data_IF_779599103876
#
_entry.id   IF_779599103876
#
_cell.length_a   1.000
_cell.length_b   1.000
_cell.length_c   1.000
_cell.angle_alpha   90.00
_cell.angle_beta   90.00
_cell.angle_gamma   90.00
#
_symmetry.space_group_name_H-M   'P 1'
#
loop_
_entity.id
_entity.type
_entity.pdbx_description
1 polymer ?
#
# COMPACT_ATOMS: atom_id res chain seq x y z
N UNK A 1 83.95 31.79 40.17
CA UNK A 1 82.92 32.27 39.39
C UNK A 1 81.69 31.30 39.41
N UNK A 2 80.96 30.96 39.74
CA UNK A 2 79.98 29.83 39.44
C UNK A 2 78.56 30.74 39.46
N UNK A 3 77.90 30.52 38.40
CA UNK A 3 76.38 30.58 38.13
C UNK A 3 75.74 29.81 38.45
N UNK A 4 74.91 29.68 39.37
CA UNK A 4 73.35 29.58 39.44
C UNK A 4 72.45 29.45 38.53
N UNK A 5 72.23 28.36 37.52
CA UNK A 5 70.85 28.43 37.19
C UNK A 5 69.56 27.80 37.41
N UNK A 6 68.72 28.56 37.86
CA UNK A 6 67.48 28.51 38.89
C UNK A 6 66.06 27.96 37.53
N UNK A 7 65.81 26.20 37.48
CA UNK A 7 64.87 25.99 36.61
C UNK A 7 63.56 26.47 37.27
N UNK A 8 63.05 27.26 36.68
CA UNK A 8 61.72 27.45 36.51
C UNK A 8 60.48 26.59 36.43
N UNK A 9 60.10 25.44 37.21
CA UNK A 9 58.58 24.77 36.68
C UNK A 9 57.51 25.56 36.52
N UNK A 10 56.81 25.52 35.63
CA UNK A 10 55.69 26.06 34.47
C UNK A 10 54.86 24.62 35.17
N UNK A 11 53.97 24.22 35.62
CA UNK A 11 52.91 23.30 36.05
C UNK A 11 51.52 23.82 34.72
N UNK A 12 51.93 23.13 33.80
CA UNK A 12 50.72 22.99 32.52
C UNK A 12 49.46 22.63 33.49
N UNK A 13 48.16 23.34 34.20
CA UNK A 13 47.05 22.27 34.01
C UNK A 13 46.43 22.74 32.54
N UNK A 14 46.13 21.26 32.57
CA UNK A 14 45.22 20.60 31.28
C UNK A 14 44.12 20.70 32.17
N UNK A 15 42.93 21.77 31.71
CA UNK A 15 41.39 21.88 32.05
C UNK A 15 40.75 21.23 31.01
N UNK A 16 40.68 19.64 31.39
CA UNK A 16 39.71 18.86 30.41
C UNK A 16 38.17 20.05 30.44
N UNK A 17 37.92 20.39 29.43
CA UNK A 17 36.44 21.15 29.18
C UNK A 17 35.91 19.45 28.99
N UNK A 18 34.76 18.66 29.55
CA UNK A 18 33.76 18.11 29.25
C UNK A 18 32.99 18.72 28.38
N UNK A 19 33.20 18.64 27.19
CA UNK A 19 32.03 18.95 26.13
C UNK A 19 30.81 18.55 26.42
N UNK A 20 29.75 18.98 27.24
CA UNK A 20 28.45 18.18 27.53
C UNK A 20 27.71 18.54 25.95
N UNK A 21 27.35 16.92 25.63
CA UNK A 21 26.11 17.25 24.15
C UNK A 21 25.11 17.57 24.71
N UNK A 22 24.70 18.49 24.37
CA UNK A 22 23.00 18.69 25.22
C UNK A 22 22.69 18.30 23.71
N UNK A 23 21.97 16.65 24.00
CA UNK A 23 20.89 16.08 23.34
C UNK A 23 19.83 17.15 23.06
N UNK A 24 19.46 17.12 21.97
CA UNK A 24 18.16 18.15 21.71
C UNK A 24 17.26 17.63 22.48
N UNK A 25 16.43 18.78 22.84
CA UNK A 25 15.23 18.20 23.96
C UNK A 25 14.25 17.55 23.28
N UNK A 26 13.61 16.22 23.69
CA UNK A 26 12.43 15.56 23.14
C UNK A 26 11.41 16.71 22.44
N UNK A 27 10.83 16.40 20.81
CA UNK A 27 10.00 17.42 20.61
C UNK A 27 8.65 17.00 21.56
N UNK A 28 8.19 17.67 21.66
CA UNK A 28 6.27 17.62 22.12
C UNK A 28 5.69 16.63 20.81
N UNK A 29 4.72 15.82 21.84
CA UNK A 29 4.00 14.89 21.25
C UNK A 29 3.13 15.19 20.36
N UNK A 30 2.59 16.34 20.43
CA UNK A 30 1.44 17.59 19.53
C UNK A 30 2.07 17.79 18.65
N UNK A 31 3.38 17.91 18.45
CA UNK A 31 4.70 18.64 17.63
C UNK A 31 4.91 17.30 16.23
N UNK A 32 5.00 15.95 16.94
CA UNK A 32 4.71 14.69 16.21
C UNK A 32 3.61 14.49 15.53
N UNK A 33 3.01 14.20 16.26
CA UNK A 33 1.71 14.11 15.45
C UNK A 33 0.90 15.05 14.64
N UNK A 34 1.34 16.35 14.70
CA UNK A 34 1.05 17.01 13.76
C UNK A 34 1.69 16.91 12.52
N UNK A 35 2.86 16.73 12.55
CA UNK A 35 3.90 16.44 11.53
C UNK A 35 2.78 15.25 10.64
N UNK A 36 3.15 13.96 11.76
CA UNK A 36 2.31 13.04 10.94
C UNK A 36 1.32 12.99 10.30
N UNK A 37 0.01 13.64 10.79
CA UNK A 37 -1.02 14.53 9.77
C UNK A 37 -0.90 14.91 8.74
N UNK A 38 -0.05 15.67 8.65
CA UNK A 38 1.04 16.66 7.97
C UNK A 38 1.64 15.75 6.53
N UNK A 39 1.80 14.82 6.80
CA UNK A 39 2.53 13.37 5.65
C UNK A 39 1.52 13.26 5.02
N UNK A 40 0.39 12.57 6.15
CA UNK A 40 -0.59 12.00 5.95
C UNK A 40 -1.30 12.63 4.83
N UNK A 41 -1.79 13.59 5.04
CA UNK A 41 -2.04 14.96 3.92
C UNK A 41 -1.21 14.71 2.50
N UNK A 42 -0.21 14.80 2.04
CA UNK A 42 0.63 14.96 1.28
C UNK A 42 0.50 14.06 0.93
N UNK A 43 0.75 12.72 1.20
CA UNK A 43 0.57 10.83 0.56
C UNK A 43 -0.57 11.42 -0.14
N UNK A 44 -1.85 11.69 0.80
CA UNK A 44 -3.25 11.79 -0.26
C UNK A 44 -3.16 12.63 -1.09
N UNK A 45 -2.89 13.77 -1.06
CA UNK A 45 -2.52 14.90 -2.46
C UNK A 45 -1.83 14.00 -3.14
N UNK A 46 -0.38 13.15 -3.37
CA UNK A 46 0.28 13.08 -4.17
C UNK A 46 -0.70 12.05 -4.87
N UNK A 47 -1.15 11.03 -3.98
CA UNK A 47 -2.36 9.75 -4.65
C UNK A 47 -3.35 10.38 -5.65
N UNK A 48 -3.66 11.73 -4.95
CA UNK A 48 -4.27 11.90 -6.26
C UNK A 48 -4.20 12.80 -7.18
N UNK A 49 -2.97 13.23 -7.49
CA UNK A 49 -2.13 13.67 -8.28
C UNK A 49 -2.00 13.27 -9.26
N UNK A 50 -1.68 11.69 -8.66
CA UNK A 50 -1.06 10.72 -9.80
C UNK A 50 -2.48 9.80 -10.06
N UNK A 51 -3.56 9.66 -9.42
CA UNK A 51 -4.48 9.52 -10.06
C UNK A 51 -5.18 9.80 -11.03
N UNK A 52 -5.14 11.48 -10.54
CA UNK A 52 -5.39 12.50 -11.99
C UNK A 52 -4.64 12.17 -13.69
N UNK A 53 -3.75 11.89 -12.96
CA UNK A 53 -2.99 11.72 -14.30
C UNK A 53 -3.08 10.24 -14.79
N UNK A 54 -3.21 9.26 -13.65
CA UNK A 54 -4.41 7.98 -14.69
C UNK A 54 -5.50 8.25 -15.41
N UNK A 55 -6.83 9.21 -14.83
CA UNK A 55 -7.68 9.37 -15.60
C UNK A 55 -7.38 9.79 -16.70
N UNK A 56 -6.32 11.11 -16.94
CA UNK A 56 -6.13 11.49 -17.66
C UNK A 56 -5.55 10.35 -18.75
N UNK A 57 -5.12 9.40 -18.87
CA UNK A 57 -4.44 8.52 -19.44
C UNK A 57 -5.15 7.81 -20.25
N UNK A 58 -6.16 6.97 -19.57
CA UNK A 58 -7.51 6.28 -20.00
C UNK A 58 -8.17 7.30 -20.80
N UNK A 59 -8.55 8.50 -20.48
CA UNK A 59 -9.30 9.30 -21.37
C UNK A 59 -8.57 9.58 -22.62
N UNK A 60 -7.07 9.25 -22.97
CA UNK A 60 -6.34 9.36 -24.06
C UNK A 60 -6.71 8.07 -24.66
N UNK A 61 -6.77 6.97 -24.22
CA UNK A 61 -7.03 5.40 -24.31
C UNK A 61 -8.30 5.54 -24.91
N UNK A 62 -9.10 5.95 -24.34
CA UNK A 62 -10.80 5.86 -24.84
C UNK A 62 -10.86 6.85 -26.14
N UNK A 63 -10.16 8.17 -26.03
CA UNK A 63 -10.18 8.72 -27.52
C UNK A 63 -9.32 8.18 -28.50
N UNK A 64 -8.80 7.67 -28.64
CA UNK A 64 -7.70 7.34 -29.66
C UNK A 64 -7.21 5.99 -29.10
N UNK A 65 -7.49 4.99 -29.20
CA UNK A 65 -7.39 3.59 -28.64
C UNK A 65 -6.13 2.85 -29.60
N UNK A 66 -5.14 2.93 -28.85
CA UNK A 66 -3.77 1.91 -29.10
C UNK A 66 -3.19 1.43 -28.62
N UNK A 67 -1.91 0.37 -28.72
CA UNK A 67 -0.92 0.29 -27.94
C UNK A 67 -0.06 1.41 -27.18
N UNK A 68 -0.04 2.68 -27.57
CA UNK A 68 0.71 3.29 -27.26
C UNK A 68 0.23 3.70 -25.95
N UNK A 69 -1.44 4.23 -26.08
CA UNK A 69 -2.13 5.16 -25.61
C UNK A 69 -2.54 3.81 -24.26
N UNK A 70 -2.87 2.78 -24.33
CA UNK A 70 -3.14 1.77 -23.14
C UNK A 70 -1.75 1.69 -22.57
N UNK A 71 -0.50 1.50 -23.52
CA UNK A 71 0.91 1.09 -22.45
C UNK A 71 1.12 2.57 -21.56
N UNK A 72 0.62 3.96 -22.20
CA UNK A 72 0.45 5.01 -21.45
C UNK A 72 -0.26 4.75 -19.75
N UNK A 73 -1.67 4.68 -19.85
CA UNK A 73 -2.77 4.13 -19.20
C UNK A 73 -1.90 3.30 -17.98
N UNK A 74 -1.40 1.98 -18.03
CA UNK A 74 -0.75 0.98 -17.38
C UNK A 74 0.63 1.72 -16.74
N UNK A 75 1.18 2.58 -17.41
CA UNK A 75 2.34 3.33 -16.85
C UNK A 75 1.61 4.18 -15.75
N UNK A 76 0.88 4.95 -16.14
CA UNK A 76 0.08 5.79 -14.95
C UNK A 76 -0.79 5.14 -14.08
N UNK A 77 -0.79 4.47 -13.70
CA UNK A 77 -1.41 3.16 -12.68
C UNK A 77 -0.55 2.74 -12.19
N UNK A 78 0.18 2.10 -12.52
CA UNK A 78 1.67 1.71 -11.40
C UNK A 78 2.36 3.18 -10.78
N UNK A 79 2.22 3.97 -11.61
CA UNK A 79 2.79 5.32 -11.28
C UNK A 79 1.12 5.95 -9.70
N UNK A 80 0.77 5.60 -9.95
CA UNK A 80 -0.59 6.13 -9.20
C UNK A 80 -0.50 5.36 -7.73
N UNK A 81 -0.13 3.99 -8.25
CA UNK A 81 -0.32 2.82 -6.83
C UNK A 81 1.17 3.59 -5.54
N UNK A 82 1.83 4.07 -6.31
CA UNK A 82 3.18 4.62 -5.08
C UNK A 82 2.88 5.32 -4.40
N UNK A 83 2.49 6.36 -4.55
CA UNK A 83 2.10 7.16 -3.55
C UNK A 83 0.93 6.40 -2.06
N UNK A 84 0.33 6.00 -3.07
CA UNK A 84 -1.21 5.20 -2.49
C UNK A 84 -0.60 4.36 -1.22
N UNK A 85 -0.02 3.17 -2.06
CA UNK A 85 0.24 2.11 -0.77
C UNK A 85 1.50 3.08 -0.26
N UNK A 86 2.02 3.81 -0.01
CA UNK A 86 3.14 4.61 1.25
C UNK A 86 1.71 5.24 2.02
N UNK A 87 0.59 5.66 1.73
CA UNK A 87 -0.05 5.78 2.68
C UNK A 87 -1.55 4.83 3.26
N UNK A 88 -1.24 3.48 3.00
CA UNK A 88 -1.69 2.24 3.61
C UNK A 88 -1.33 2.25 5.44
N UNK A 89 -0.39 3.06 5.59
CA UNK A 89 0.68 2.96 6.73
C UNK A 89 -0.80 3.64 8.39
N UNK A 90 -1.85 4.80 7.35
CA UNK A 90 -2.58 5.42 8.14
C UNK A 90 -3.86 4.81 7.93
N UNK A 91 -4.30 3.77 7.36
CA UNK A 91 -5.80 2.79 7.64
C UNK A 91 -5.39 2.43 9.31
N UNK A 92 -4.69 1.52 9.66
CA UNK A 92 -5.27 0.97 10.94
C UNK A 92 -4.79 1.73 12.10
N UNK A 93 -6.12 1.75 12.91
CA UNK A 93 -6.61 2.64 14.44
C UNK A 93 -6.51 4.38 13.49
N UNK A 94 -7.61 4.14 12.23
CA UNK A 94 -7.91 5.65 11.96
C UNK A 94 -9.35 5.16 11.35
N UNK A 95 -10.60 4.90 12.37
CA UNK A 95 -12.07 4.20 11.50
C UNK A 95 -12.41 4.71 9.97
N UNK A 96 -11.93 6.43 9.88
CA UNK A 96 -11.97 7.19 8.88
C UNK A 96 -11.53 6.59 7.89
N UNK A 97 -10.52 6.45 7.67
CA UNK A 97 -9.23 5.62 6.84
C UNK A 97 -9.98 4.14 6.57
N UNK A 98 -10.13 3.85 7.12
CA UNK A 98 -10.42 2.59 7.03
C UNK A 98 -11.79 2.20 6.69
N UNK A 99 -12.65 2.28 7.01
CA UNK A 99 -13.76 2.61 6.70
C UNK A 99 -13.78 2.71 4.84
N UNK A 100 -13.14 3.47 4.60
CA UNK A 100 -13.01 4.49 3.37
C UNK A 100 -12.24 3.40 2.10
N UNK A 101 -10.84 2.57 3.15
CA UNK A 101 -10.31 1.77 2.34
C UNK A 101 -10.51 0.75 1.01
N UNK A 102 -11.56 0.17 1.66
CA UNK A 102 -12.31 -0.73 0.69
C UNK A 102 -12.94 -0.52 -0.47
N UNK A 103 -13.02 0.79 -0.17
CA UNK A 103 -13.56 1.53 -2.04
C UNK A 103 -12.39 1.25 -2.93
N UNK A 104 -11.59 1.82 -2.70
CA UNK A 104 -10.34 2.13 -3.34
C UNK A 104 -9.33 1.23 -3.42
N UNK A 105 -9.24 0.01 -2.83
CA UNK A 105 -8.21 -0.98 -2.20
C UNK A 105 -8.46 -1.99 -2.39
N UNK A 106 -9.73 -2.51 -2.28
CA UNK A 106 -10.39 -3.98 -1.91
C UNK A 106 -9.51 -5.31 -2.95
N UNK A 107 -9.41 -5.98 -2.12
CA UNK A 107 -8.86 -7.33 -3.20
C UNK A 107 -9.12 -8.50 -2.02
N UNK A 108 -9.00 -9.62 -2.47
CA UNK A 108 -9.01 -10.46 -3.58
C UNK A 108 -10.50 -9.82 -4.90
N UNK A 109 -10.14 -9.47 -6.01
CA UNK A 109 -11.47 -9.28 -7.29
C UNK A 109 -11.94 -10.57 -7.88
N UNK A 110 -13.05 -11.62 -8.28
CA UNK A 110 -13.73 -11.91 -9.01
C UNK A 110 -14.17 -11.12 -10.30
N UNK A 111 -13.21 -11.72 -11.05
CA UNK A 111 -12.78 -10.67 -12.48
C UNK A 111 -14.04 -10.98 -13.32
N UNK A 112 -14.85 -11.81 -13.13
CA UNK A 112 -15.71 -12.00 -13.51
C UNK A 112 -17.44 -11.54 -13.79
N UNK A 113 -17.05 -10.78 -12.67
CA UNK A 113 -18.19 -9.69 -11.95
C UNK A 113 -18.43 -8.75 -13.36
N UNK A 114 -17.25 -7.84 -13.62
CA UNK A 114 -16.72 -6.88 -13.95
C UNK A 114 -17.24 -7.21 -15.80
N UNK A 115 -16.05 -8.07 -15.94
CA UNK A 115 -15.76 -8.53 -18.04
C UNK A 115 -15.85 -9.78 -17.92
N UNK A 116 -15.84 -10.63 -19.33
CA UNK A 116 -15.43 -11.59 -19.93
C UNK A 116 -13.73 -12.06 -19.10
N UNK A 117 -13.87 -13.61 -18.61
CA UNK A 117 -13.25 -14.14 -18.82
C UNK A 117 -12.10 -15.09 -19.08
N UNK A 118 -11.47 -16.31 -18.80
CA UNK A 118 -10.80 -17.06 -20.21
C UNK A 118 -12.08 -18.45 -19.60
N UNK A 119 -12.21 -19.54 -20.82
CA UNK A 119 -13.46 -20.14 -20.11
C UNK A 119 -12.88 -21.50 -19.41
N UNK A 120 -11.31 -21.27 -19.02
CA UNK A 120 -11.12 -22.43 -17.51
C UNK A 120 -11.39 -21.62 -16.37
N UNK A 121 -11.64 -20.11 -16.06
CA UNK A 121 -12.32 -19.29 -14.86
C UNK A 121 -13.19 -20.16 -14.48
N UNK A 122 -14.18 -20.76 -15.14
CA UNK A 122 -15.53 -21.86 -14.56
C UNK A 122 -16.66 -20.88 -15.52
N UNK A 123 -18.37 -21.30 -14.70
CA UNK A 123 -19.11 -20.72 -14.76
C UNK A 123 -20.08 -20.55 -13.96
N UNK A 124 -19.56 -20.75 -12.29
CA UNK A 124 -20.32 -21.30 -11.40
C UNK A 124 -19.13 -21.27 -10.39
N UNK A 125 -19.94 -20.31 -8.85
CA UNK A 125 -18.84 -20.39 -7.61
C UNK A 125 -19.92 -20.63 -6.68
N UNK A 126 -19.46 -21.89 -5.86
CA UNK A 126 -20.51 -22.29 -4.65
C UNK A 126 -20.54 -21.05 -3.95
N UNK A 127 -19.82 -20.11 -3.53
CA UNK A 127 -19.73 -19.07 -2.62
C UNK A 127 -20.24 -17.44 -3.00
N UNK A 128 -20.06 -17.06 -4.31
CA UNK A 128 -20.19 -16.11 -5.45
C UNK A 128 -21.37 -16.12 -6.40
N UNK A 129 -22.49 -16.29 -6.09
CA UNK A 129 -23.79 -15.75 -7.05
C UNK A 129 -23.32 -14.72 -8.26
N UNK A 130 -22.23 -14.00 -8.47
CA UNK A 130 -22.04 -13.13 -9.21
C UNK A 130 -20.55 -13.56 -9.96
N UNK A 131 -19.95 -14.32 -9.58
CA UNK A 131 -18.52 -14.86 -10.26
C UNK A 131 -18.28 -14.68 -11.81
N UNK A 132 -19.50 -14.80 -12.74
CA UNK A 132 -19.74 -14.59 -13.95
C UNK A 132 -20.96 -13.51 -14.60
N UNK A 133 -21.12 -12.43 -13.97
CA UNK A 133 -22.10 -11.54 -13.71
C UNK A 133 -21.96 -10.79 -15.29
N UNK A 134 -20.40 -10.76 -15.31
CA UNK A 134 -20.39 -9.84 -16.78
C UNK A 134 -20.99 -8.61 -16.81
N UNK A 135 -20.96 -7.54 -15.90
CA UNK A 135 -21.64 -6.33 -15.91
C UNK A 135 -21.73 -5.42 -17.36
N UNK A 136 -20.40 -5.73 -17.86
CA UNK A 136 -19.86 -5.27 -19.16
C UNK A 136 -20.62 -5.48 -20.63
N UNK A 137 -20.47 -7.08 -20.42
CA UNK A 137 -21.76 -7.18 -21.31
C UNK A 137 -23.44 -7.48 -21.06
N UNK A 138 -23.27 -7.39 -19.85
CA UNK A 138 -24.86 -7.60 -19.42
C UNK A 138 -25.34 -6.50 -18.57
N UNK A 139 -26.63 -5.60 -19.51
CA UNK A 139 -27.02 -4.49 -18.74
C UNK A 139 -27.69 -4.37 -17.33
N UNK A 140 -27.88 -5.67 -16.95
CA UNK A 140 -28.46 -5.81 -15.39
C UNK A 140 -27.76 -7.25 -14.70
N UNK A 141 -27.63 -7.08 -13.66
CA UNK A 141 -27.23 -8.34 -12.48
C UNK A 141 -28.21 -8.31 -11.17
N UNK A 142 -28.94 -9.44 -11.11
CA UNK A 142 -29.64 -9.56 -10.31
C UNK A 142 -28.69 -10.33 -8.86
N UNK A 143 -28.84 -9.33 -7.89
CA UNK A 143 -28.30 -9.80 -7.06
C UNK A 143 -29.00 -9.72 -5.48
N UNK A 144 -29.15 -11.58 -4.95
CA UNK A 144 -30.17 -11.86 -3.82
C UNK A 144 -31.95 -11.51 -4.04
N UNK A 145 -31.87 -11.46 -5.54
CA UNK A 145 -33.44 -10.98 -6.03
C UNK A 145 -33.37 -9.78 -6.23
N UNK A 146 -32.55 -8.96 -6.05
CA UNK A 146 -32.70 -7.32 -6.53
C UNK A 146 -32.09 -7.37 -7.72
N UNK A 147 -32.60 -6.36 -8.83
CA UNK A 147 -31.82 -6.46 -10.43
C UNK A 147 -31.31 -4.84 -10.13
N UNK A 148 -30.27 -4.95 -10.29
CA UNK A 148 -29.03 -3.48 -10.55
C UNK A 148 -29.20 -3.47 -12.10
N UNK A 149 -29.49 -2.10 -12.34
CA UNK A 149 -29.50 -1.45 -13.77
C UNK A 149 -27.76 -0.96 -13.73
N UNK A 150 -27.50 -2.04 -14.65
CA UNK A 150 -26.15 -1.76 -15.55
C UNK A 150 -26.30 -1.30 -16.75
N UNK A 151 -27.67 -0.69 -17.41
CA UNK A 151 -27.76 0.36 -18.57
C UNK A 151 -26.67 1.24 -18.81
N UNK A 152 -26.69 1.99 -18.06
CA UNK A 152 -25.78 3.21 -17.79
C UNK A 152 -24.35 2.82 -16.99
N UNK A 153 -23.00 2.20 -17.17
CA UNK A 153 -22.07 2.47 -16.67
C UNK A 153 -21.71 3.84 -16.11
N UNK A 154 -21.64 4.29 -14.73
CA UNK A 154 -21.35 5.49 -14.32
C UNK A 154 -21.05 5.39 -12.54
N UNK A 155 -20.06 6.28 -12.04
CA UNK A 155 -19.50 6.05 -11.07
C UNK A 155 -20.67 5.57 -9.92
N UNK A 156 -22.14 5.64 -9.61
CA UNK A 156 -22.88 5.34 -8.99
C UNK A 156 -23.45 3.98 -8.83
N UNK A 157 -22.86 3.51 -10.14
CA UNK A 157 -24.03 2.35 -10.89
C UNK A 157 -22.43 1.33 -10.51
N UNK A 158 -21.62 1.74 -10.91
CA UNK A 158 -20.53 0.54 -10.15
C UNK A 158 -19.88 0.52 -8.71
N UNK A 159 -20.44 1.83 -7.87
CA UNK A 159 -20.54 1.83 -6.47
C UNK A 159 -21.41 0.75 -5.88
N UNK A 160 -22.23 0.92 -6.63
CA UNK A 160 -22.99 -0.43 -5.98
C UNK A 160 -22.92 -1.71 -6.01
N UNK A 161 -22.02 -1.67 -6.88
CA UNK A 161 -21.73 -3.41 -7.05
C UNK A 161 -20.57 -3.54 -6.41
N UNK A 162 -19.98 -2.61 -5.53
CA UNK A 162 -18.68 -2.79 -4.67
C UNK A 162 -19.25 -3.89 -3.37
N UNK A 163 -18.45 -5.11 -3.20
CA UNK A 163 -18.94 -6.32 -2.08
C UNK A 163 -20.61 -6.59 -2.41
N UNK A 164 -21.07 -6.61 -3.36
CA UNK A 164 -22.32 -6.88 -3.73
C UNK A 164 -22.73 -8.53 -3.16
N UNK A 165 -23.90 -8.66 -2.95
CA UNK A 165 -24.52 -9.75 -1.95
C UNK A 165 -23.23 -9.92 -0.94
N UNK A 166 -22.67 -8.98 -0.04
CA UNK A 166 -21.69 -9.53 0.56
C UNK A 166 -21.17 -10.61 0.90
N UNK A 167 -20.42 -10.21 -0.87
CA UNK A 167 -19.29 -11.14 -0.89
C UNK A 167 -17.87 -10.47 -1.08
N UNK A 168 -16.68 -10.01 -0.48
CA UNK A 168 -15.95 -9.43 -0.51
C UNK A 168 -14.59 -9.34 -1.71
N UNK A 169 -14.92 -10.36 -2.43
CA UNK A 169 -14.25 -10.53 -3.76
C UNK A 169 -15.13 -9.85 -4.64
N UNK A 170 -16.25 -9.11 -5.08
CA UNK A 170 -17.43 -8.80 -5.72
C UNK A 170 -16.40 -7.07 -5.46
N UNK A 171 -15.26 -7.04 -6.11
CA UNK A 171 -14.47 -5.79 -6.50
C UNK A 171 -14.93 -5.37 -7.48
N UNK A 172 -15.65 -4.43 -7.67
CA UNK A 172 -16.17 -3.58 -8.77
C UNK A 172 -15.40 -1.70 -8.91
N UNK A 173 -14.54 -1.52 -7.57
CA UNK A 173 -14.37 -0.41 -8.35
C UNK A 173 -12.90 -0.30 -7.46
N UNK A 174 -12.44 0.79 -7.78
CA UNK A 174 -11.18 1.44 -6.62
C UNK A 174 -9.39 0.69 -7.84
N UNK A 175 -8.13 0.48 -7.46
CA UNK A 175 -7.07 0.02 -8.44
C UNK A 175 -7.55 -1.03 -8.48
N UNK A 176 -8.04 -2.39 -7.83
CA UNK A 176 -7.98 -3.74 -8.71
C UNK A 176 -8.63 -3.40 -9.77
N UNK A 177 -10.10 -3.11 -9.56
CA UNK A 177 -10.73 -3.09 -10.95
C UNK A 177 -10.40 -2.54 -12.28
N UNK A 178 -9.68 -1.21 -11.63
CA UNK A 178 -9.17 -0.30 -13.10
C UNK A 178 -8.02 -1.47 -13.43
N UNK A 179 -6.53 -2.30 -12.69
CA UNK A 179 -5.69 -2.84 -12.62
C UNK A 179 -5.90 -3.79 -14.06
N UNK A 180 -7.24 -4.74 -13.73
CA UNK A 180 -8.02 -5.93 -14.32
C UNK A 180 -8.63 -5.48 -15.42
N UNK A 181 -9.42 -4.18 -15.65
CA UNK A 181 -9.55 -3.41 -16.86
C UNK A 181 -8.55 -2.89 -17.89
N UNK A 182 -7.32 -2.50 -17.22
CA UNK A 182 -6.55 -2.69 -18.50
C UNK A 182 -5.06 -3.67 -18.52
N UNK A 183 -5.48 -4.54 -18.26
CA UNK A 183 -4.49 -5.57 -18.13
C UNK A 183 -5.19 -7.14 -18.11
N UNK A 184 -6.63 -7.48 -18.14
CA UNK A 184 -7.30 -8.25 -18.08
C UNK A 184 -6.59 -9.60 -16.94
N UNK A 185 -6.85 -10.42 -17.28
CA UNK A 185 -6.65 -12.05 -16.20
C UNK A 185 -4.89 -12.50 -16.59
N UNK A 186 -4.21 -12.26 -15.63
CA UNK A 186 -3.29 -12.54 -15.96
C UNK A 186 -3.47 -14.51 -16.16
N UNK A 187 -3.30 -15.10 -17.15
CA UNK A 187 -3.50 -16.29 -17.62
C UNK A 187 -1.96 -17.36 -17.60
N UNK A 188 -0.44 -16.33 -16.59
CA UNK A 188 0.51 -16.77 -16.64
C UNK A 188 0.90 -18.01 -15.16
N UNK A 189 -0.12 -18.10 -14.94
CA UNK A 189 0.12 -18.49 -13.73
C UNK A 189 1.49 -17.73 -12.99
N UNK A 190 2.11 -19.00 -12.58
CA UNK A 190 3.58 -18.43 -11.84
C UNK A 190 4.66 -18.58 -12.98
N UNK A 191 4.59 -18.62 -13.79
CA UNK A 191 4.66 -18.18 -15.27
C UNK A 191 5.45 -16.68 -15.35
N UNK A 192 6.05 -16.21 -16.62
CA UNK A 192 6.27 -14.88 -16.97
C UNK A 192 5.44 -14.47 -17.54
N UNK A 193 4.69 -13.03 -17.27
CA UNK A 193 4.30 -12.15 -17.83
C UNK A 193 3.28 -11.78 -17.27
N UNK A 194 2.59 -10.61 -16.96
CA UNK A 194 1.46 -10.01 -16.59
C UNK A 194 -0.24 -10.09 -17.50
N UNK A 195 -1.03 -9.99 -17.25
CA UNK A 195 -2.07 -10.04 -18.37
C UNK A 195 -2.20 -9.48 -19.41
N UNK A 196 -2.77 -9.67 -20.66
CA UNK A 196 -2.16 -9.05 -21.62
C UNK A 196 -3.61 -8.40 -22.96
N UNK A 197 -4.32 -7.72 -21.87
CA UNK A 197 -5.89 -7.22 -22.68
C UNK A 197 -5.20 -6.42 -24.22
N UNK A 198 -5.73 -6.68 -24.82
CA UNK A 198 -5.37 -5.80 -26.38
C UNK A 198 -6.19 -4.35 -25.88
N UNK A 199 -5.71 -3.56 -26.98
CA UNK A 199 -6.36 -2.32 -26.75
C UNK A 199 -7.46 -2.15 -27.76
N UNK A 200 -7.39 -3.13 -28.62
CA UNK A 200 -8.62 -3.54 -29.62
C UNK A 200 -9.91 -3.72 -28.67
N UNK A 201 -9.75 -3.61 -27.31
CA UNK A 201 -10.82 -4.07 -26.43
C UNK A 201 -11.81 -2.58 -26.03
N UNK A 202 -11.30 -1.66 -26.17
CA UNK A 202 -11.28 -0.41 -26.64
C UNK A 202 -11.27 0.06 -27.81
N UNK A 203 -11.10 -0.19 -29.12
CA UNK A 203 -10.94 0.43 -30.65
C UNK A 203 -13.19 -0.33 -30.80
N UNK A 204 -13.85 0.90 -31.05
CA UNK A 204 -15.04 0.67 -31.33
C UNK A 204 -15.23 0.52 -32.64
N UNK A 205 -13.87 0.55 -33.49
CA UNK A 205 -13.82 0.29 -35.04
C UNK A 205 -13.16 -1.04 -35.32
N UNK A 206 -12.81 -1.55 -34.37
CA UNK A 206 -12.06 -2.80 -34.32
C UNK A 206 -11.82 -3.70 -32.86
N UNK A 207 -13.67 -3.52 -32.46
CA UNK A 207 -13.72 -4.51 -31.49
C UNK A 207 -13.44 -5.96 -31.26
N UNK A 208 -12.19 -5.60 -30.49
CA UNK A 208 -11.83 -7.83 -30.19
C UNK A 208 -12.61 -8.46 -29.65
N UNK A 209 -13.16 -8.53 -28.13
CA UNK A 209 -14.28 -9.04 -27.46
C UNK A 209 -15.31 -9.02 -27.35
N UNK A 210 -15.70 -7.64 -28.06
CA UNK A 210 -17.21 -6.84 -27.63
C UNK A 210 -17.26 -5.70 -26.80
N UNK A 211 -18.20 -5.34 -27.07
CA UNK A 211 -18.57 -4.48 -25.52
C UNK A 211 -17.68 -3.17 -25.51
N UNK A 212 -16.78 -2.69 -25.92
CA UNK A 212 -15.61 -1.99 -26.20
C UNK A 212 -15.96 -0.80 -25.67
N UNK A 213 -17.68 -0.19 -25.91
CA UNK A 213 -17.81 1.06 -25.67
C UNK A 213 -18.42 0.97 -24.07
N UNK A 214 -18.91 -0.48 -23.80
CA UNK A 214 -19.02 -0.43 -22.18
C UNK A 214 -18.06 -0.34 -21.63
N UNK A 215 -17.08 -1.06 -21.34
CA UNK A 215 -15.53 -1.73 -21.07
C UNK A 215 -14.95 0.04 -20.55
N UNK A 216 -14.87 0.87 -22.08
CA UNK A 216 -14.44 2.39 -22.09
C UNK A 216 -15.13 2.99 -20.92
N UNK A 217 -16.91 2.56 -20.81
CA UNK A 217 -17.28 3.46 -19.97
C UNK A 217 -17.31 3.09 -18.70
N UNK A 218 -17.24 1.83 -18.08
CA UNK A 218 -16.68 1.54 -16.78
C UNK A 218 -15.08 1.50 -16.47
N UNK A 219 -14.39 1.58 -17.12
CA UNK A 219 -12.56 2.00 -17.11
C UNK A 219 -13.42 3.50 -16.82
N UNK A 220 -13.90 4.36 -18.03
CA UNK A 220 -13.76 5.71 -16.76
C UNK A 220 -14.21 5.57 -15.75
N UNK A 221 -15.77 5.35 -15.35
CA UNK A 221 -16.32 5.84 -14.45
C UNK A 221 -15.75 5.13 -13.07
N UNK A 222 -14.89 4.11 -13.46
CA UNK A 222 -14.03 3.52 -12.52
C UNK A 222 -12.86 4.58 -11.81
N UNK A 223 -11.92 5.00 -13.29
CA UNK A 223 -11.18 5.95 -12.56
C UNK A 223 -11.39 7.82 -12.46
N UNK A 224 -13.09 7.96 -12.83
CA UNK A 224 -13.83 8.94 -12.19
C UNK A 224 -13.76 8.98 -10.70
N UNK A 225 -14.82 7.78 -10.58
CA UNK A 225 -15.04 7.65 -8.74
C UNK A 225 -13.36 7.00 -7.96
N UNK A 226 -12.16 6.68 -8.22
CA UNK A 226 -11.10 6.51 -8.01
C UNK A 226 -10.64 8.20 -7.43
N UNK A 227 -10.49 8.95 -8.37
CA UNK A 227 -10.57 10.33 -8.44
C UNK A 227 -11.47 11.35 -7.22
N UNK A 228 -12.71 11.02 -7.15
CA UNK A 228 -13.66 11.43 -6.47
C UNK A 228 -13.25 10.71 -4.73
N UNK A 229 -13.35 9.63 -5.01
CA UNK A 229 -12.72 9.32 -3.09
C UNK A 229 -11.34 9.33 -2.49
N UNK A 230 -10.31 9.88 -3.22
CA UNK A 230 -9.30 10.35 -3.25
C UNK A 230 -9.32 12.16 -2.82
N UNK A 231 -10.40 12.55 -3.56
CA UNK A 231 -10.25 13.88 -3.42
C UNK A 231 -11.11 14.16 -1.77
N UNK A 232 -12.45 13.13 -1.51
CA UNK A 232 -12.93 12.96 0.03
C UNK A 232 -11.71 13.08 0.46
N UNK A 233 -10.62 11.71 0.99
CA UNK A 233 -9.73 11.62 1.57
C UNK A 233 -9.12 12.51 2.20
N UNK A 234 -8.46 13.43 0.63
CA UNK A 234 -7.35 14.71 1.00
C UNK A 234 -8.26 15.68 2.26
N UNK A 235 -9.85 15.54 1.81
CA UNK A 235 -10.64 16.83 2.59
C UNK A 235 -10.25 16.29 3.57
N UNK A 236 -10.73 14.37 4.26
CA UNK A 236 -10.50 14.11 5.30
C UNK A 236 -9.27 14.18 6.14
N UNK A 237 -7.96 14.62 5.44
CA UNK A 237 -6.86 14.75 6.22
C UNK A 237 -6.30 16.21 6.47
N UNK A 238 -7.31 17.18 5.78
CA UNK A 238 -6.84 18.56 5.93
C UNK A 238 -7.74 19.29 7.56
N UNK A 239 -6.87 20.21 8.00
CA UNK A 239 -6.75 20.74 9.15
C UNK A 239 -8.57 20.87 9.50
N UNK A 240 -8.82 20.34 10.46
CA UNK A 240 -10.10 19.97 11.33
C UNK A 240 -11.10 19.04 10.12
N UNK A 241 -10.56 18.17 9.44
CA UNK A 241 -11.41 17.23 8.84
C UNK A 241 -11.30 15.42 9.38
N UNK A 242 -12.69 14.85 8.95
CA UNK A 242 -12.45 13.51 10.51
C UNK A 242 -11.13 12.57 10.39
N UNK A 243 -10.52 12.10 9.49
CA UNK A 243 -9.66 11.70 9.64
C UNK A 243 -8.59 11.94 10.27
N UNK A 244 -7.91 13.33 10.23
CA UNK A 244 -7.02 14.54 10.98
C UNK A 244 -7.75 14.55 12.30
N UNK A 245 -8.74 15.07 12.89
CA UNK A 245 -9.40 15.09 13.93
C UNK A 245 -9.05 13.92 14.99
N UNK A 246 -9.40 12.49 13.76
CA UNK A 246 -9.23 11.11 14.68
C UNK A 246 -7.47 11.35 15.48
N UNK A 247 -6.83 11.70 15.18
CA UNK A 247 -4.90 12.01 15.74
C UNK A 247 -4.47 12.74 16.54
N UNK A 248 -5.37 14.09 16.13
CA UNK A 248 -4.71 15.25 16.32
C UNK A 248 -5.86 15.97 17.68
N UNK A 249 -6.77 15.27 17.99
CA UNK A 249 -7.46 15.60 19.58
C UNK A 249 -6.82 15.40 20.95
N UNK A 250 -6.01 14.08 20.77
CA UNK A 250 -5.04 13.85 22.04
C UNK A 250 -3.77 12.87 21.27
N UNK A 251 -2.95 13.95 21.80
CA UNK A 251 -1.61 13.17 20.79
C UNK A 251 -0.66 11.73 21.67
N UNK A 252 -1.49 11.59 22.87
CA UNK A 252 -1.49 9.96 22.89
C UNK A 252 -2.27 9.07 21.84
N UNK A 253 -3.91 9.19 21.52
CA UNK A 253 -4.56 8.82 20.69
C UNK A 253 -4.07 8.56 19.89
N UNK A 254 -3.11 9.95 19.06
CA UNK A 254 -2.38 9.82 17.20
C UNK A 254 -1.07 9.37 17.42
N UNK A 255 -0.97 9.03 18.38
CA UNK A 255 0.61 8.38 18.92
C UNK A 255 -0.04 6.67 18.64
N UNK A 256 -0.97 6.07 19.63
CA UNK A 256 -1.70 5.22 19.01
C UNK A 256 -1.66 4.38 17.91
N UNK A 257 -2.69 5.54 17.09
CA UNK A 257 -3.21 5.08 15.76
C UNK A 257 -1.57 5.22 14.96
N UNK A 258 -0.78 5.97 15.20
CA UNK A 258 0.32 5.54 13.94
C UNK A 258 0.86 4.49 14.74
N UNK A 259 1.24 4.17 15.78
CA UNK A 259 1.97 2.76 15.98
C UNK A 259 0.90 1.74 15.85
N UNK A 260 -0.53 2.01 15.74
CA UNK A 260 -1.24 0.36 15.28
C UNK A 260 -1.28 0.41 13.85
N UNK A 261 -0.99 1.26 13.48
CA UNK A 261 -1.02 1.59 11.59
C UNK A 261 0.18 0.99 11.29
N UNK A 262 1.44 1.41 12.24
CA UNK A 262 2.77 0.97 11.70
C UNK A 262 3.02 -0.80 11.85
N UNK A 263 2.48 -1.14 13.47
CA UNK A 263 2.43 -2.74 13.51
C UNK A 263 1.28 -3.35 12.52
N UNK A 264 0.10 -3.08 12.34
CA UNK A 264 -1.06 -3.92 12.03
C UNK A 264 -0.38 -3.85 10.26
N UNK A 265 -0.09 -2.89 9.69
CA UNK A 265 0.68 -3.03 8.59
C UNK A 265 1.47 -3.93 8.02
N UNK A 266 2.67 -4.06 9.36
CA UNK A 266 3.60 -4.91 9.35
C UNK A 266 3.29 -6.09 9.02
N UNK A 267 2.70 -6.25 10.62
CA UNK A 267 2.20 -7.92 10.40
C UNK A 267 1.02 -8.67 9.99
N UNK A 268 -0.47 -8.13 10.16
CA UNK A 268 -1.30 -9.31 9.66
C UNK A 268 -1.57 -8.65 8.62
N UNK A 269 -1.70 -7.63 7.65
CA UNK A 269 -1.90 -6.87 6.38
C UNK A 269 -0.49 -7.55 5.39
N UNK A 270 0.83 -7.21 5.35
CA UNK A 270 1.85 -7.00 4.97
C UNK A 270 2.34 -8.30 4.65
N UNK A 271 3.19 -8.86 6.36
CA UNK A 271 3.19 -10.07 6.45
C UNK A 271 2.90 -11.14 6.28
N UNK A 272 1.22 -11.04 6.97
CA UNK A 272 0.54 -12.59 6.63
C UNK A 272 -0.35 -12.43 5.22
N UNK A 273 -1.30 -11.61 5.22
CA UNK A 273 -2.27 -11.73 4.33
C UNK A 273 -1.67 -11.95 2.82
N UNK A 274 -1.13 -10.44 2.46
CA UNK A 274 -0.29 -10.07 1.20
C UNK A 274 0.98 -10.75 0.60
N UNK A 275 1.89 -11.33 1.17
CA UNK A 275 2.79 -12.03 1.18
C UNK A 275 3.27 -13.27 2.14
N UNK A 276 2.71 -13.55 3.25
CA UNK A 276 2.61 -15.40 3.61
C UNK A 276 1.87 -16.15 3.06
N UNK A 277 0.37 -15.42 2.84
CA UNK A 277 -0.28 -16.12 2.54
C UNK A 277 -0.23 -17.30 1.00
N UNK A 278 0.44 -16.13 0.07
CA UNK A 278 0.60 -16.71 -1.19
C UNK A 278 1.69 -17.52 -1.39
N UNK A 279 2.51 -17.18 -0.22
CA UNK A 279 4.27 -18.19 -0.14
C UNK A 279 3.63 -19.53 0.29
N UNK A 280 2.82 -19.27 1.30
CA UNK A 280 2.53 -21.18 1.66
C UNK A 280 1.47 -21.84 0.65
N UNK A 281 0.73 -20.90 -0.22
CA UNK A 281 0.05 -21.59 -1.18
C UNK A 281 0.58 -22.10 -2.41
N UNK A 282 1.39 -20.93 -2.66
CA UNK A 282 2.23 -20.93 -3.79
C UNK A 282 1.09 -20.52 -5.12
N UNK A 283 0.03 -19.97 -4.86
CA UNK A 283 -1.23 -19.59 -5.65
C UNK A 283 -0.61 -17.83 -6.10
N UNK A 284 -1.02 -17.31 -7.63
CA UNK A 284 -0.87 -16.48 -7.79
C UNK A 284 -2.12 -15.34 -7.80
N UNK A 285 -2.93 -16.19 -7.70
CA UNK A 285 -4.21 -15.07 -7.26
C UNK A 285 -3.93 -14.31 -6.28
N UNK A 286 -3.37 -14.94 -5.14
CA UNK A 286 -2.40 -14.33 -3.91
C UNK A 286 -2.37 -13.14 -3.43
N UNK A 287 -1.68 -12.83 -5.35
CA UNK A 287 -1.14 -12.14 -5.29
C UNK A 287 -1.52 -10.59 -5.18
N UNK A 288 -1.21 -9.31 -4.41
CA UNK A 288 -1.85 -8.21 -3.98
C UNK A 288 -2.44 -7.04 -5.75
N UNK A 289 -1.18 -7.46 -6.37
CA UNK A 289 -1.68 -6.57 -8.02
C UNK A 289 -1.54 -7.38 -8.97
N UNK A 290 -2.10 -8.79 -9.23
CA UNK A 290 -1.79 -9.77 -9.77
C UNK A 290 -1.67 -9.75 -11.49
N UNK A 291 -2.71 -9.01 -11.64
CA UNK A 291 -3.12 -8.81 -13.53
C UNK A 291 -2.01 -8.13 -13.91
N UNK A 292 -1.33 -7.23 -13.31
CA UNK A 292 -0.06 -5.90 -13.65
C UNK A 292 1.30 -6.42 -13.13
N UNK A 293 1.52 -7.63 -12.42
CA UNK A 293 2.77 -7.98 -12.21
C UNK A 293 3.52 -6.81 -10.80
N UNK A 294 2.53 -6.18 -10.13
CA UNK A 294 3.37 -4.94 -10.15
C UNK A 294 3.21 -5.38 -8.28
N UNK A 295 3.05 -6.59 -7.82
CA UNK A 295 3.00 -7.05 -6.16
C UNK A 295 4.49 -6.37 -5.56
N UNK A 296 5.74 -6.28 -6.06
CA UNK A 296 6.32 -6.18 -5.74
C UNK A 296 6.96 -4.29 -5.19
N UNK A 297 6.21 -4.24 -6.24
CA UNK A 297 6.46 -2.28 -5.85
C UNK A 297 5.37 -1.69 -5.20
N UNK A 298 4.08 -2.49 -4.88
CA UNK A 298 3.21 -2.29 -3.92
C UNK A 298 3.50 -2.39 -2.57
N UNK A 299 4.14 -3.66 -2.66
CA UNK A 299 4.71 -4.07 -1.13
C UNK A 299 5.99 -3.53 -0.78
N UNK A 300 6.74 -2.41 -1.16
CA UNK A 300 8.00 -2.08 -1.45
C UNK A 300 7.86 -0.65 -0.62
N UNK A 301 6.22 -0.29 -1.31
CA UNK A 301 5.84 1.36 -0.92
C UNK A 301 5.10 1.08 0.40
N UNK A 302 4.47 -0.27 0.58
CA UNK A 302 3.84 -0.16 1.96
C UNK A 302 4.81 0.07 3.39
N UNK A 303 5.99 -0.72 2.73
CA UNK A 303 7.22 -0.66 3.64
C UNK A 303 8.11 0.36 4.09
N UNK A 304 7.79 1.46 2.63
CA UNK A 304 8.36 3.02 2.53
C UNK A 304 7.34 3.76 3.55
N UNK A 305 6.16 3.18 3.59
CA UNK A 305 5.30 4.03 4.18
C UNK A 305 5.32 4.20 5.74
N UNK A 306 5.50 2.75 6.29
CA UNK A 306 5.90 2.15 7.38
C UNK A 306 6.95 3.18 8.05
N UNK A 307 8.86 3.01 7.32
CA UNK A 307 9.52 3.25 7.81
C UNK A 307 9.37 5.29 7.51
N UNK A 308 8.46 5.69 6.91
CA UNK A 308 7.97 7.23 6.61
C UNK A 308 7.72 7.82 8.38
N UNK A 309 6.34 6.92 8.35
CA UNK A 309 5.80 7.42 9.56
C UNK A 309 6.68 7.27 10.84
N UNK A 310 7.35 6.34 10.70
CA UNK A 310 8.37 6.37 12.44
C UNK A 310 9.51 7.10 11.63
N UNK A 311 10.02 7.60 11.05
CA UNK A 311 10.95 8.50 11.07
C UNK A 311 10.59 10.27 10.91
N UNK A 312 9.47 10.47 10.15
CA UNK A 312 9.19 11.99 10.30
C UNK A 312 9.89 11.81 8.87
N UNK A 313 9.58 11.45 7.95
CA UNK A 313 10.96 12.03 6.40
C UNK A 313 9.63 11.17 5.37
N UNK A 314 9.41 12.45 4.46
CA UNK A 314 8.74 11.49 3.35
C UNK A 314 9.48 12.39 2.00
N UNK A 315 9.48 11.80 0.73
CA UNK A 315 9.53 12.38 -0.78
C UNK A 315 8.73 12.53 -1.04
N UNK A 316 8.01 13.83 -2.12
CA UNK A 316 6.71 13.59 -2.34
C UNK A 316 6.97 13.51 -3.97
N UNK A 317 5.90 13.28 -4.66
CA UNK A 317 6.19 12.65 -6.15
C UNK A 317 6.31 14.20 -6.98
N UNK A 318 6.61 15.01 -6.58
CA UNK A 318 7.55 16.42 -7.01
C UNK A 318 8.84 16.60 -6.45
N UNK A 319 9.24 15.51 -5.99
CA UNK A 319 10.72 15.33 -5.32
C UNK A 319 10.79 16.24 -3.49
N UNK A 320 9.94 17.35 -3.74
CA UNK A 320 10.01 17.96 -2.29
C UNK A 320 10.14 16.88 -1.26
N UNK A 321 10.89 17.23 -0.40
CA UNK A 321 11.89 16.43 0.84
C UNK A 321 10.86 16.95 2.03
N UNK A 322 9.91 16.25 2.44
CA UNK A 322 9.07 16.77 3.90
C UNK A 322 9.90 15.99 4.91
N UNK A 323 10.35 16.63 6.15
CA UNK A 323 11.17 16.22 7.64
C UNK A 323 10.70 17.22 8.62
N UNK A 324 9.99 16.83 9.56
CA UNK A 324 9.92 17.16 10.69
C UNK A 324 10.17 16.21 11.89
N UNK A 325 9.30 16.61 13.26
CA UNK A 325 9.32 15.78 14.69
C UNK A 325 9.27 14.27 14.35
N UNK A 326 9.40 13.39 15.10
CA UNK A 326 9.02 12.34 14.49
C UNK A 326 8.76 11.35 15.67
N UNK A 327 8.12 10.14 15.06
CA UNK A 327 8.34 8.74 16.43
C UNK A 327 10.01 8.33 17.10
N UNK A 328 10.46 8.79 15.89
CA UNK A 328 12.17 8.20 16.58
C UNK A 328 13.04 8.99 17.06
N UNK A 329 12.44 10.26 16.89
CA UNK A 329 12.61 11.54 18.06
C UNK A 329 12.33 11.47 19.58
N UNK A 330 11.22 11.17 19.65
CA UNK A 330 10.88 10.79 20.89
C UNK A 330 11.27 9.46 21.93
N UNK A 331 11.32 8.54 20.47
CA UNK A 331 12.10 7.31 21.07
C UNK A 331 13.79 7.27 21.88
N UNK A 332 14.19 8.29 20.60
CA UNK A 332 15.79 8.69 20.88
C UNK A 332 15.71 9.13 21.85
N UNK A 333 14.47 9.87 22.59
CA UNK A 333 15.63 10.98 23.47
C UNK A 333 14.95 10.36 25.20
N UNK A 334 14.36 9.17 24.92
CA UNK A 334 13.58 8.41 26.23
C UNK A 334 14.66 6.68 25.69
N UNK A 335 14.83 6.15 25.24
CA UNK A 335 16.17 5.43 25.19
C UNK A 335 16.02 5.57 23.64
N UNK A 336 17.78 5.79 23.22
CA UNK A 336 18.58 5.77 21.56
C UNK A 336 18.89 4.95 21.69
N UNK A 337 18.84 3.69 22.65
CA UNK A 337 19.15 2.13 21.66
C UNK A 337 18.34 1.16 20.99
N UNK A 338 16.61 1.33 21.87
CA UNK A 338 15.40 0.83 20.77
C UNK A 338 15.67 1.85 19.76
N UNK A 339 15.56 3.24 19.60
CA UNK A 339 15.64 4.10 18.91
C UNK A 339 16.60 3.34 17.64
N UNK A 340 17.95 2.85 17.76
CA UNK A 340 19.09 2.75 16.72
C UNK A 340 18.43 1.25 16.31
N UNK A 341 17.64 0.25 17.30
CA UNK A 341 17.43 -0.89 17.14
C UNK A 341 15.61 -0.77 15.79
N UNK A 342 14.86 0.27 16.24
CA UNK A 342 14.12 -0.32 15.39
C UNK A 342 14.40 0.73 14.08
N UNK A 343 15.55 1.63 13.72
CA UNK A 343 15.52 2.16 12.61
C UNK A 343 16.74 0.95 11.77
N UNK A 344 17.50 0.34 12.74
CA UNK A 344 18.10 -1.01 12.05
C UNK A 344 17.23 -2.13 11.70
N UNK A 345 15.82 -2.35 12.06
CA UNK A 345 14.94 -3.17 11.77
C UNK A 345 14.31 -2.69 10.21
N UNK A 346 14.08 -1.41 9.96
CA UNK A 346 13.28 -0.90 9.08
C UNK A 346 14.42 -0.81 7.89
N UNK A 347 15.38 -0.06 8.43
CA UNK A 347 16.32 -0.64 6.66
C UNK A 347 16.82 -2.29 6.83
N UNK A 348 16.74 -2.98 7.63
CA UNK A 348 16.98 -4.62 6.99
C UNK A 348 15.70 -5.05 6.15
N UNK A 349 14.19 -4.90 6.75
CA UNK A 349 13.10 -4.83 6.20
C UNK A 349 13.16 -4.27 4.49
N UNK A 350 13.60 -2.91 4.48
CA UNK A 350 13.81 -2.36 3.15
C UNK A 350 14.50 -2.80 2.47
N UNK A 351 15.82 -3.24 2.65
CA UNK A 351 16.95 -4.21 1.80
C UNK A 351 15.90 -5.09 1.49
N UNK A 352 15.29 -5.86 2.49
CA UNK A 352 14.84 -7.34 1.72
C UNK A 352 13.45 -6.83 0.60
N UNK A 353 12.76 -5.96 0.50
CA UNK A 353 11.87 -5.16 -0.48
C UNK A 353 12.71 -4.66 -1.47
N UNK A 354 13.75 -4.35 -1.13
CA UNK A 354 14.17 -3.41 -2.49
C UNK A 354 15.22 -5.07 -2.98
N UNK A 355 15.57 -5.89 -2.84
CA UNK A 355 16.04 -7.07 -3.23
C UNK A 355 14.86 -7.94 -4.24
N UNK A 356 13.61 -7.49 -3.46
CA UNK A 356 12.56 -8.42 -4.21
C UNK A 356 12.35 -7.52 -5.22
N UNK A 357 11.82 -6.29 -5.35
CA UNK A 357 11.68 -5.49 -6.16
C UNK A 357 12.87 -5.41 -7.27
N UNK A 358 14.05 -5.13 -6.91
CA UNK A 358 14.95 -5.51 -8.10
C UNK A 358 15.60 -7.18 -9.04
N UNK A 359 14.88 -7.65 -8.38
CA UNK A 359 14.70 -9.30 -8.90
C UNK A 359 13.12 -9.11 -10.05
N UNK A 360 12.26 -8.87 -9.44
CA UNK A 360 11.11 -8.39 -10.40
C UNK A 360 11.31 -7.61 -11.42
N UNK A 361 11.83 -6.24 -11.21
CA UNK A 361 12.95 -5.71 -12.57
C UNK A 361 13.67 -6.54 -12.91
N UNK A 362 14.22 -7.63 -12.62
CA UNK A 362 15.30 -8.28 -13.76
C UNK A 362 14.28 -9.11 -14.56
N UNK A 363 13.34 -9.16 -14.45
CA UNK A 363 11.97 -10.14 -15.05
C UNK A 363 11.63 -11.45 -14.36
N UNK A 364 11.36 -11.29 -13.06
CA UNK A 364 11.18 -12.47 -12.30
C UNK A 364 10.19 -11.93 -11.24
N UNK A 365 9.05 -11.63 -12.09
CA UNK A 365 7.70 -10.90 -10.75
C UNK A 365 7.44 -11.66 -9.43
N UNK A 366 6.59 -11.18 -9.00
CA UNK A 366 6.31 -11.65 -7.66
C UNK A 366 5.49 -13.15 -7.99
N UNK A 367 4.72 -13.32 -8.86
CA UNK A 367 4.22 -14.83 -8.56
C UNK A 367 5.09 -15.96 -9.25
N UNK A 368 5.92 -15.47 -9.99
CA UNK A 368 7.41 -16.71 -10.14
C UNK A 368 8.01 -16.49 -8.83
N UNK A 369 8.28 -15.68 -8.01
CA UNK A 369 9.22 -15.99 -6.73
C UNK A 369 8.05 -16.56 -5.81
N UNK A 370 6.94 -16.69 -5.77
CA UNK A 370 6.00 -17.44 -4.49
C UNK A 370 5.99 -18.71 -5.53
N UNK A 371 6.27 -19.32 -6.41
CA UNK A 371 6.25 -20.62 -7.44
C UNK A 371 6.28 -21.43 -6.64
N UNK A 372 5.68 -22.70 -6.48
CA UNK A 372 6.62 -23.93 -6.22
C UNK A 372 7.48 -24.49 -7.04
N UNK A 373 8.69 -24.49 -5.53
CA UNK A 373 10.00 -25.38 -6.25
C UNK A 373 10.96 -24.26 -6.91
N UNK A 374 10.25 -23.14 -6.42
CA UNK A 374 11.47 -21.92 -6.91
C UNK A 374 11.94 -21.85 -5.52
N UNK A 375 13.11 -21.74 -4.63
CA UNK A 375 13.34 -21.72 -3.77
C UNK A 375 14.07 -20.78 -3.49
N UNK A 376 15.02 -19.66 -4.48
CA UNK A 376 15.57 -18.69 -4.54
C UNK A 376 14.68 -17.09 -4.60
N UNK A 377 13.19 -17.31 -5.62
CA UNK A 377 11.98 -16.50 -4.82
C UNK A 377 11.76 -16.54 -3.82
N UNK A 378 11.13 -17.55 -3.13
CA UNK A 378 10.64 -18.03 -2.09
C UNK A 378 10.87 -17.55 -0.96
N UNK A 379 12.79 -17.32 -1.10
CA UNK A 379 13.27 -16.92 0.11
C UNK A 379 13.90 -15.82 0.07
N UNK A 380 14.27 -15.09 -1.13
CA UNK A 380 13.75 -14.05 -1.25
C UNK A 380 11.95 -12.75 -0.32
N UNK A 381 11.12 -13.12 -1.24
CA UNK A 381 9.21 -13.12 0.02
C UNK A 381 9.80 -13.74 1.31
N UNK A 382 10.52 -14.55 1.77
CA UNK A 382 10.40 -14.62 3.18
C UNK A 382 11.46 -14.34 4.40
N UNK A 383 12.30 -13.76 3.22
CA UNK A 383 13.10 -12.40 3.84
C UNK A 383 12.73 -11.10 4.04
N UNK A 384 11.59 -10.67 3.48
CA UNK A 384 10.78 -9.85 3.73
C UNK A 384 10.35 -9.60 4.66
N UNK A 385 9.28 -11.16 4.83
CA UNK A 385 8.86 -11.07 5.58
C UNK A 385 8.89 -11.45 7.07
N UNK A 386 10.14 -11.86 7.49
CA UNK A 386 10.93 -11.75 8.60
C UNK A 386 11.19 -10.74 8.84
N UNK A 387 11.29 -9.85 8.20
CA UNK A 387 12.10 -8.28 8.48
C UNK A 387 10.53 -7.55 9.42
N UNK A 388 9.89 -8.10 8.43
CA UNK A 388 8.10 -7.13 8.64
C UNK A 388 8.11 -7.76 10.55
N UNK A 389 8.36 -8.67 10.43
CA UNK A 389 7.65 -9.67 11.84
C UNK A 389 8.37 -9.71 12.93
N UNK A 390 10.00 -9.06 12.31
CA UNK A 390 11.31 -8.50 13.07
C UNK A 390 10.79 -7.35 13.69
N UNK A 391 10.51 -6.53 12.80
CA UNK A 391 10.36 -4.82 13.09
C UNK A 391 8.86 -4.72 13.86
N UNK A 392 8.51 -5.49 14.28
CA UNK A 392 6.95 -5.60 14.66
C UNK A 392 6.74 -5.67 15.98
N UNK A 393 8.24 -6.45 16.33
CA UNK A 393 8.00 -6.45 17.83
C UNK A 393 9.00 -5.77 18.18
N UNK A 394 9.89 -4.74 17.61
CA UNK A 394 10.31 -3.28 18.00
C UNK A 394 9.01 -2.61 18.28
N UNK A 395 8.26 -2.55 17.11
CA UNK A 395 7.14 -1.81 17.42
C UNK A 395 6.56 -1.93 18.83
N UNK A 396 5.90 -3.13 18.86
CA UNK A 396 5.56 -2.90 20.53
C UNK A 396 6.41 -2.40 21.93
N UNK A 397 7.81 -2.81 21.40
CA UNK A 397 8.27 -2.15 22.42
C UNK A 397 8.69 -0.60 22.60
N UNK A 398 8.86 0.12 21.20
CA UNK A 398 8.49 1.37 21.06
C UNK A 398 7.19 1.76 22.03
N UNK A 399 6.19 1.34 21.78
CA UNK A 399 4.74 1.44 22.37
C UNK A 399 4.93 1.53 23.70
N UNK A 400 5.20 0.61 24.21
CA UNK A 400 5.70 0.86 25.51
C UNK A 400 6.94 1.59 26.20
N UNK A 401 7.69 2.20 25.35
CA UNK A 401 8.77 3.06 26.05
C UNK A 401 8.29 4.73 25.63
N UNK A 402 7.27 4.66 24.91
CA UNK A 402 6.56 5.98 24.69
C UNK A 402 5.24 5.98 25.20
N UNK A 403 4.78 5.21 26.45
CA UNK A 403 3.95 4.87 27.82
C UNK A 403 3.13 4.94 27.05
N UNK A 404 2.19 4.56 26.03
CA UNK A 404 0.86 4.39 25.59
C UNK A 404 -0.28 2.85 26.36
N UNK A 405 0.59 2.36 26.96
CA UNK A 405 -0.33 1.15 27.16
C UNK A 405 -0.28 0.54 26.31
N UNK A 406 -1.56 -0.65 25.90
CA UNK A 406 -1.44 -1.51 25.04
C UNK A 406 -2.13 -0.71 23.21
N UNK A 407 -1.39 -1.03 22.58
CA UNK A 407 -1.68 -0.96 20.90
C UNK A 407 -2.29 -2.20 20.67
N UNK A 408 -3.21 -2.40 19.96
CA UNK A 408 -3.48 -3.99 19.55
C UNK A 408 -3.14 -3.66 17.51
N UNK A 409 -2.63 -4.72 17.51
CA UNK A 409 -2.07 -4.78 16.41
C UNK A 409 -2.47 -5.81 15.69
N UNK A 410 -3.01 -6.54 14.48
CA UNK A 410 -3.51 -6.83 13.38
C UNK A 410 -3.04 -8.45 13.60
N UNK A 411 -3.82 -9.35 13.70
CA UNK A 411 -2.92 -10.74 13.38
C UNK A 411 -3.07 -11.28 11.94
N UNK A 412 -2.45 -12.56 11.65
CA UNK A 412 -3.30 -12.76 10.40
C UNK A 412 -3.00 -14.59 10.34
N UNK A 413 -3.81 -15.12 9.78
CA UNK A 413 -3.99 -16.82 10.11
C UNK A 413 -2.77 -17.44 9.06
N UNK A 414 -2.64 -16.82 8.30
CA UNK A 414 -0.87 -16.91 8.05
C UNK A 414 -0.09 -17.00 8.80
N UNK A 415 0.29 -16.83 9.46
CA UNK A 415 1.38 -16.37 10.10
C UNK A 415 0.91 -16.61 11.89
N UNK A 416 0.11 -17.12 12.34
CA UNK A 416 -0.38 -17.34 13.89
C UNK A 416 -0.75 -18.84 14.11
N UNK A 417 -1.79 -18.86 12.39
CA UNK A 417 -2.25 -20.19 12.69
C UNK A 417 -2.03 -21.13 11.54
N UNK A 418 -0.54 -21.47 10.35
CA UNK A 418 -0.48 -21.54 9.10
C UNK A 418 -1.22 -22.88 8.63
N UNK A 419 -1.57 -23.08 9.57
CA UNK A 419 -2.43 -24.86 9.01
C UNK A 419 -3.96 -24.53 8.67
N UNK A 420 -4.23 -23.35 9.44
CA UNK A 420 -5.59 -22.95 9.03
C UNK A 420 -6.34 -22.54 7.59
N UNK A 421 -4.91 -22.13 6.91
CA UNK A 421 -4.99 -21.77 5.24
C UNK A 421 -5.63 -22.77 4.29
N UNK A 422 -5.40 -24.15 4.69
CA UNK A 422 -5.85 -25.33 4.19
C UNK A 422 -6.70 -26.15 4.52
N UNK A 423 -7.81 -25.78 5.08
CA UNK A 423 -9.31 -26.07 6.14
C UNK A 423 -10.00 -24.97 5.23
#
# INVERSE_FOLDING_TARGET
LARKHSLSAVSAICILAFATQSGAAAPEPQAVIRHYADMALAKYEDALTTAKALDAAVDALIAAPSQETLDAARSAWKASRIPYQQSEVYRFGNPVVDAWEGRVNAWPLDEGLIDYVDPAYGTESDSNPYYVADVIANPSATINGETLDMSELTPDSIAGLQEAGEVEANVATGYHAIEFLLWGQDLNGTGPGAGNRPYTDYDPANCTHGNCDRRAAYLKAATDLLVADLEEMVANWQPGGAAESVVMGDPKVGLRAALTGMGSLSYGELAGERMKLGLILHDPEEEHDCFSDNTHASHLNDAVGIASAYTGRYTRVDGTQMTGPSISDLVAAKDPALDTEMRGKLDVTLAAMNAMAARAEGGEAYDQMIGEGNEAGNAAVQAAIDGLIDQTRSIERVVAAVDLGQVEIEGSDSLDNPDAVFE
#
